data_IF_832243984500
#
_entry.id   IF_832243984500
#
_cell.length_a   1.000
_cell.length_b   1.000
_cell.length_c   1.000
_cell.angle_alpha   90.00
_cell.angle_beta   90.00
_cell.angle_gamma   90.00
#
_symmetry.space_group_name_H-M   'P 1'
#
loop_
_entity.id
_entity.type
_entity.pdbx_description
1 polymer ?
#
# COMPACT_ATOMS: atom_id res chain seq x y z
N UNK A 1 -45.21 19.48 15.05
CA UNK A 1 -43.64 18.90 15.31
C UNK A 1 -43.81 16.96 16.00
N UNK A 2 -43.01 16.67 15.63
CA UNK A 2 -43.07 15.31 16.17
C UNK A 2 -42.58 15.05 17.61
N UNK A 3 -43.26 14.14 18.53
CA UNK A 3 -42.63 13.63 19.97
C UNK A 3 -42.51 12.53 19.55
N UNK A 4 -41.00 12.10 20.36
CA UNK A 4 -40.76 10.73 20.38
C UNK A 4 -40.65 10.39 21.81
N UNK A 5 -41.69 9.48 22.94
CA UNK A 5 -41.25 8.66 23.96
C UNK A 5 -40.46 8.40 24.08
N UNK A 6 -39.29 9.09 25.40
CA UNK A 6 -38.04 8.45 25.37
C UNK A 6 -37.64 6.77 25.54
N UNK A 7 -38.82 6.03 25.61
CA UNK A 7 -39.00 4.89 26.42
C UNK A 7 -39.02 3.98 24.77
N UNK A 8 -39.43 4.45 23.95
CA UNK A 8 -39.62 4.13 22.36
C UNK A 8 -38.06 4.37 21.44
N UNK A 9 -37.28 5.48 22.20
CA UNK A 9 -35.67 5.21 21.78
C UNK A 9 -34.93 4.65 22.84
N UNK A 10 -35.38 3.74 22.99
CA UNK A 10 -34.84 2.80 24.26
C UNK A 10 -33.97 1.28 23.47
N UNK A 11 -34.10 1.22 22.49
CA UNK A 11 -33.97 0.34 21.77
C UNK A 11 -32.98 0.89 20.80
N UNK A 12 -32.83 1.70 20.33
CA UNK A 12 -32.16 2.77 19.52
C UNK A 12 -31.21 3.72 20.46
N UNK A 13 -30.13 3.59 20.96
CA UNK A 13 -29.59 4.65 22.07
C UNK A 13 -28.63 5.48 20.91
N UNK A 14 -28.39 5.10 19.77
CA UNK A 14 -27.39 5.87 18.86
C UNK A 14 -28.34 6.76 18.25
N UNK A 15 -29.70 7.18 18.39
CA UNK A 15 -30.38 8.30 17.87
C UNK A 15 -30.00 9.60 18.98
N UNK A 16 -29.72 9.26 20.04
CA UNK A 16 -29.41 10.85 21.10
C UNK A 16 -27.93 10.50 20.67
N UNK A 17 -26.80 9.47 20.29
CA UNK A 17 -25.32 9.82 21.03
C UNK A 17 -25.23 10.45 19.17
N UNK A 18 -25.94 10.02 17.95
CA UNK A 18 -26.01 11.07 17.17
C UNK A 18 -26.09 12.40 17.11
N UNK A 19 -26.82 12.57 18.26
CA UNK A 19 -27.70 13.87 18.16
C UNK A 19 -28.59 13.79 17.14
N UNK A 20 -29.78 12.89 16.70
CA UNK A 20 -30.66 12.87 15.94
C UNK A 20 -32.28 13.41 17.17
N UNK A 21 -32.19 12.72 18.35
CA UNK A 21 -33.08 12.99 18.93
C UNK A 21 -32.46 13.84 20.24
N UNK A 22 -32.80 14.97 20.55
CA UNK A 22 -32.65 15.57 22.11
C UNK A 22 -33.95 15.64 22.75
N UNK A 23 -33.49 15.52 24.11
CA UNK A 23 -34.70 15.96 24.91
C UNK A 23 -35.44 17.03 25.04
N UNK A 24 -36.93 16.63 25.51
CA UNK A 24 -37.74 18.17 24.82
C UNK A 24 -37.77 18.97 26.37
N UNK A 25 -37.51 20.14 26.23
CA UNK A 25 -37.01 21.02 27.35
C UNK A 25 -38.19 21.16 28.58
N UNK A 26 -39.39 21.18 28.18
CA UNK A 26 -40.51 21.36 28.75
C UNK A 26 -40.82 19.88 29.65
N UNK A 27 -40.64 18.93 28.84
CA UNK A 27 -40.94 17.18 29.49
C UNK A 27 -39.65 16.63 29.19
N UNK A 28 -38.62 15.99 29.99
CA UNK A 28 -37.72 15.32 29.73
C UNK A 28 -38.10 14.25 29.43
N UNK A 29 -39.44 13.15 29.71
CA UNK A 29 -39.78 12.03 29.07
C UNK A 29 -40.13 11.91 27.40
N UNK A 30 -40.27 13.17 26.81
CA UNK A 30 -40.24 13.44 25.14
C UNK A 30 -38.88 13.63 24.63
N UNK A 31 -38.95 13.09 23.68
CA UNK A 31 -37.30 13.78 22.73
C UNK A 31 -38.25 14.44 21.56
N UNK A 32 -37.48 15.48 20.57
CA UNK A 32 -37.80 16.04 19.53
C UNK A 32 -36.82 15.60 18.52
N UNK A 33 -37.16 15.09 17.87
CA UNK A 33 -36.09 14.74 16.39
C UNK A 33 -35.64 16.34 15.78
N UNK A 34 -34.42 16.34 15.61
CA UNK A 34 -33.26 16.92 15.21
C UNK A 34 -33.54 16.94 13.56
N UNK A 35 -33.60 18.53 12.93
CA UNK A 35 -33.62 18.58 11.44
C UNK A 35 -32.67 17.60 10.69
N UNK A 36 -32.46 17.16 10.00
CA UNK A 36 -31.22 16.53 9.21
C UNK A 36 -30.60 17.36 8.98
N UNK A 37 -30.39 18.15 8.27
CA UNK A 37 -29.34 19.26 7.65
C UNK A 37 -28.33 19.64 9.29
N UNK A 38 -28.99 19.83 10.28
CA UNK A 38 -28.30 19.99 11.14
C UNK A 38 -28.03 19.14 11.72
N UNK A 39 -28.16 17.91 12.46
CA UNK A 39 -27.69 16.62 12.39
C UNK A 39 -27.25 16.26 11.58
N UNK A 40 -26.98 16.35 10.19
CA UNK A 40 -25.59 15.98 9.09
C UNK A 40 -24.07 17.18 9.46
N UNK A 41 -24.56 18.53 9.77
CA UNK A 41 -23.20 19.39 9.99
C UNK A 41 -22.91 19.34 11.57
N UNK A 42 -23.50 18.81 12.39
CA UNK A 42 -23.05 18.58 13.61
C UNK A 42 -22.06 17.09 13.08
N UNK A 43 -21.96 16.22 12.51
CA UNK A 43 -21.58 14.85 12.24
C UNK A 43 -20.24 15.24 11.54
N UNK A 44 -20.78 16.12 10.41
CA UNK A 44 -19.31 16.84 9.48
C UNK A 44 -18.07 16.90 10.12
N UNK A 45 -18.65 18.25 10.80
CA UNK A 45 -17.69 19.32 11.52
C UNK A 45 -16.38 18.79 12.51
N UNK A 46 -16.91 17.56 13.43
CA UNK A 46 -15.21 16.84 13.74
C UNK A 46 -14.51 16.50 12.63
N UNK A 47 -15.36 15.42 11.78
CA UNK A 47 -14.39 14.97 11.03
C UNK A 47 -13.76 16.30 9.97
N UNK A 48 -14.01 16.95 9.39
CA UNK A 48 -13.60 17.95 9.08
C UNK A 48 -12.32 19.10 10.02
N UNK A 49 -12.49 18.78 11.10
CA UNK A 49 -11.48 18.76 11.95
C UNK A 49 -10.59 18.17 12.25
N UNK A 50 -10.51 16.95 12.17
CA UNK A 50 -9.19 16.28 11.93
C UNK A 50 -8.70 16.57 11.02
N UNK A 51 -9.68 16.35 9.48
CA UNK A 51 -9.19 16.64 8.36
C UNK A 51 -7.64 17.46 8.17
N UNK A 52 -8.45 18.42 8.78
CA UNK A 52 -7.62 19.58 8.64
C UNK A 52 -6.33 19.61 9.56
N UNK A 53 -6.17 19.28 11.18
CA UNK A 53 -5.11 18.79 11.49
C UNK A 53 -4.40 17.23 11.37
N UNK A 54 -4.56 17.20 10.95
CA UNK A 54 -4.17 15.63 10.07
C UNK A 54 -3.06 16.24 8.98
N UNK A 55 -3.47 17.33 8.21
CA UNK A 55 -3.48 18.17 6.87
C UNK A 55 -2.09 18.82 7.64
N UNK A 56 -2.28 19.91 8.57
CA UNK A 56 -1.30 20.53 9.47
C UNK A 56 -0.67 20.05 9.63
N UNK A 57 -0.29 18.38 10.24
CA UNK A 57 0.80 18.31 10.88
C UNK A 57 1.70 17.32 9.59
N UNK A 58 1.38 17.30 8.86
CA UNK A 58 1.64 16.47 7.52
C UNK A 58 2.67 17.72 7.01
N UNK A 59 2.15 18.71 6.79
CA UNK A 59 2.94 19.97 7.02
C UNK A 59 4.20 20.72 7.69
N UNK A 60 3.47 20.28 8.72
CA UNK A 60 4.98 20.81 9.86
C UNK A 60 6.06 19.49 9.40
N UNK A 61 5.94 18.52 9.75
CA UNK A 61 6.51 16.94 9.19
C UNK A 61 7.78 17.49 8.26
N UNK A 62 6.57 17.55 7.48
CA UNK A 62 7.69 18.04 5.97
C UNK A 62 8.65 19.41 6.21
N UNK A 63 8.41 20.76 6.66
CA UNK A 63 8.94 21.37 6.96
C UNK A 63 10.11 21.18 7.95
N UNK A 64 9.82 20.15 9.41
CA UNK A 64 10.84 19.88 9.53
C UNK A 64 12.12 18.58 9.16
N UNK A 65 11.92 18.09 8.68
CA UNK A 65 12.19 17.04 7.44
C UNK A 65 13.51 17.62 6.14
N UNK A 66 12.94 19.08 5.91
CA UNK A 66 13.62 19.88 4.79
C UNK A 66 14.92 19.74 5.02
N UNK A 67 15.13 20.54 6.02
CA UNK A 67 16.65 20.50 6.63
C UNK A 67 17.65 19.51 6.29
N UNK A 68 17.26 17.78 6.69
CA UNK A 68 17.50 16.22 6.59
C UNK A 68 17.19 16.32 5.21
N UNK A 69 16.61 15.93 4.69
CA UNK A 69 16.83 15.96 2.55
C UNK A 69 17.92 16.67 2.20
N UNK A 70 17.84 18.01 2.26
CA UNK A 70 19.02 19.05 2.35
C UNK A 70 20.29 18.01 2.44
N UNK A 71 20.47 17.54 3.49
CA UNK A 71 21.83 16.57 3.99
C UNK A 71 22.00 15.73 3.13
N UNK A 72 21.00 14.88 2.73
CA UNK A 72 21.01 13.98 1.95
C UNK A 72 21.61 14.56 0.44
N UNK A 73 20.57 15.59 0.25
CA UNK A 73 21.77 16.19 -1.24
C UNK A 73 23.14 16.47 -1.24
N UNK A 74 23.49 16.92 -0.44
CA UNK A 74 24.73 16.97 -0.38
C UNK A 74 25.55 15.87 -0.16
N UNK A 75 25.16 14.50 -0.68
CA UNK A 75 25.51 13.54 -1.29
C UNK A 75 26.85 14.10 -1.83
N UNK A 76 28.26 13.09 -0.81
CA UNK A 76 29.62 13.71 -1.87
C UNK A 76 29.54 13.52 -3.33
N UNK A 77 30.73 13.66 -4.04
CA UNK A 77 30.73 14.05 -5.58
C UNK A 77 30.71 12.67 -5.53
N UNK A 78 29.97 12.05 -6.67
CA UNK A 78 29.74 10.61 -7.44
C UNK A 78 30.55 10.37 -7.23
N UNK A 79 31.58 9.59 -6.35
CA UNK A 79 33.13 8.96 -6.93
C UNK A 79 32.43 7.37 -6.97
N UNK A 80 31.15 6.90 -6.53
CA UNK A 80 30.76 5.71 -5.72
C UNK A 80 29.23 5.75 -6.95
N UNK A 81 29.12 5.13 -7.81
CA UNK A 81 28.42 4.75 -9.04
C UNK A 81 27.59 3.50 -8.61
N UNK A 82 28.03 3.10 -6.93
CA UNK A 82 27.59 1.80 -5.83
C UNK A 82 26.70 2.17 -4.68
N UNK A 83 25.74 2.02 -4.52
CA UNK A 83 25.03 2.40 -3.40
C UNK A 83 25.02 1.21 -2.40
N UNK A 84 25.21 0.77 -1.24
CA UNK A 84 25.31 -0.20 -0.67
C UNK A 84 23.97 -0.45 0.25
N UNK A 85 22.95 -1.21 0.29
CA UNK A 85 21.75 -1.39 1.09
C UNK A 85 21.38 -2.12 2.02
N UNK A 86 21.71 -2.03 3.44
CA UNK A 86 21.17 -3.25 4.06
C UNK A 86 20.61 -3.38 5.02
N UNK A 87 19.47 -4.30 5.22
CA UNK A 87 18.33 -4.34 5.72
C UNK A 87 17.15 -4.72 4.65
N UNK A 88 16.48 -5.82 4.37
CA UNK A 88 15.51 -6.40 3.68
C UNK A 88 14.45 -5.67 3.56
N UNK A 89 13.90 -5.04 4.59
CA UNK A 89 12.84 -3.38 4.10
C UNK A 89 13.68 -2.39 3.06
N UNK A 90 14.65 -1.97 3.44
CA UNK A 90 14.87 -1.46 2.99
C UNK A 90 15.75 -1.24 0.94
N UNK A 91 16.41 -2.62 0.77
CA UNK A 91 16.82 -3.71 -0.73
C UNK A 91 14.91 -3.82 -0.92
N UNK A 92 14.41 -4.16 0.05
CA UNK A 92 12.33 -4.26 -0.86
C UNK A 92 12.06 -2.96 -1.39
N UNK A 93 12.15 -1.76 -0.89
CA UNK A 93 11.62 -0.33 -0.77
C UNK A 93 12.10 -0.05 -2.02
N UNK A 94 13.47 0.04 -2.38
CA UNK A 94 14.15 0.29 -3.44
C UNK A 94 14.09 -0.53 -4.51
N UNK A 95 13.97 -1.67 -4.82
CA UNK A 95 13.33 -2.56 -5.66
C UNK A 95 11.95 -2.13 -6.33
N UNK A 96 11.37 -2.19 -5.22
CA UNK A 96 10.04 -1.51 -5.63
C UNK A 96 9.59 0.00 -6.31
N UNK A 97 10.51 1.07 -5.83
CA UNK A 97 10.71 1.89 -6.40
C UNK A 97 11.07 1.66 -7.71
N UNK A 98 12.30 0.81 -8.12
CA UNK A 98 12.79 1.03 -9.67
C UNK A 98 11.75 0.11 -9.86
N UNK A 99 11.26 -0.91 -9.56
CA UNK A 99 10.08 -1.55 -10.82
C UNK A 99 8.93 -0.43 -11.05
N UNK A 100 8.12 0.39 -10.32
CA UNK A 100 7.32 1.69 -10.41
C UNK A 100 7.73 2.06 -11.49
N UNK A 101 9.33 2.76 -11.46
CA UNK A 101 9.92 3.42 -12.18
C UNK A 101 10.20 3.11 -14.06
N UNK A 102 10.94 1.26 -13.73
CA UNK A 102 11.05 0.88 -14.93
C UNK A 102 10.19 1.10 -15.90
N UNK A 103 10.48 1.82 -17.56
CA UNK A 103 9.63 1.72 -18.68
C UNK A 103 9.72 0.68 -19.66
N UNK A 104 10.62 -0.43 -20.00
CA UNK A 104 11.11 -1.47 -20.80
C UNK A 104 11.00 -2.20 -20.39
N UNK A 105 12.18 -2.87 -19.34
CA UNK A 105 11.98 -4.54 -19.40
C UNK A 105 12.96 -4.51 -18.01
N UNK A 106 12.72 -6.03 -17.57
CA UNK A 106 12.94 -6.12 -15.79
C UNK A 106 13.71 -7.40 -16.24
N UNK A 107 15.29 -7.55 -15.92
CA UNK A 107 15.75 -8.54 -16.19
C UNK A 107 16.20 -9.28 -14.66
N UNK A 108 15.91 -10.32 -14.41
CA UNK A 108 16.80 -10.83 -12.63
C UNK A 108 17.44 -11.96 -13.18
N UNK A 109 18.37 -12.32 -12.49
CA UNK A 109 18.83 -13.79 -11.79
C UNK A 109 18.54 -14.21 -10.46
N UNK A 110 18.18 -15.22 -10.97
CA UNK A 110 17.49 -15.72 -9.14
C UNK A 110 18.22 -16.97 -8.90
N UNK A 111 19.89 -17.18 -8.60
CA UNK A 111 20.33 -18.29 -8.00
C UNK A 111 19.63 -19.26 -7.20
N UNK A 112 19.89 -20.37 -6.95
CA UNK A 112 19.44 -21.29 -6.31
C UNK A 112 18.31 -22.40 -6.41
N UNK A 113 17.80 -23.19 -6.10
CA UNK A 113 16.25 -24.51 -5.87
C UNK A 113 14.71 -23.54 -6.08
N UNK A 114 14.04 -24.26 -5.92
CA UNK A 114 12.67 -23.69 -5.97
C UNK A 114 12.60 -23.02 -4.91
N UNK A 115 11.66 -21.83 -5.24
CA UNK A 115 11.39 -20.76 -4.59
C UNK A 115 9.94 -21.28 -3.73
N UNK A 116 10.11 -20.64 -2.26
CA UNK A 116 9.20 -20.56 -1.55
C UNK A 116 7.87 -20.31 -2.05
N UNK A 117 6.24 -20.58 -1.44
CA UNK A 117 5.33 -20.15 -1.91
C UNK A 117 5.12 -18.28 -1.76
N UNK A 118 5.67 -17.92 -0.58
CA UNK A 118 5.69 -16.85 -0.46
C UNK A 118 6.50 -16.00 -1.70
N UNK A 119 7.59 -16.14 -1.88
CA UNK A 119 8.51 -16.04 -3.08
C UNK A 119 7.91 -16.04 -4.69
N UNK A 120 6.98 -16.88 -4.42
CA UNK A 120 6.16 -17.10 -5.76
C UNK A 120 4.94 -16.00 -5.91
N UNK A 121 4.39 -15.96 -5.10
CA UNK A 121 3.47 -14.77 -4.82
C UNK A 121 3.57 -13.31 -5.06
N UNK A 122 5.24 -12.95 -4.48
CA UNK A 122 5.21 -11.68 -4.42
C UNK A 122 5.98 -11.73 -5.77
N UNK A 123 6.97 -12.84 -6.53
CA UNK A 123 7.12 -12.76 -7.85
C UNK A 123 5.71 -12.49 -9.02
N UNK A 124 4.87 -13.46 -8.55
CA UNK A 124 3.34 -13.39 -9.56
C UNK A 124 2.57 -11.78 -9.84
N UNK A 125 2.56 -10.91 -8.05
CA UNK A 125 1.86 -10.06 -8.26
C UNK A 125 2.78 -8.84 -8.88
N UNK A 126 3.94 -8.85 -8.78
CA UNK A 126 5.48 -8.25 -9.50
C UNK A 126 5.15 -8.38 -11.01
N UNK A 127 5.17 -9.71 -11.28
CA UNK A 127 5.13 -9.70 -12.71
C UNK A 127 3.87 -9.26 -13.21
N UNK A 128 2.82 -9.64 -12.72
CA UNK A 128 1.51 -8.81 -13.26
C UNK A 128 1.37 -7.17 -13.72
N UNK A 129 1.82 -6.67 -12.79
CA UNK A 129 2.01 -5.12 -12.33
C UNK A 129 2.98 -4.61 -13.16
N UNK A 130 3.49 -4.88 -13.89
CA UNK A 130 4.67 -4.95 -15.04
C UNK A 130 4.48 -5.32 -16.43
N UNK A 131 3.66 -6.30 -16.41
CA UNK A 131 3.11 -6.61 -17.73
C UNK A 131 1.76 -6.14 -18.15
N UNK A 132 0.86 -5.44 -17.08
CA UNK A 132 -0.32 -4.56 -17.43
C UNK A 132 0.15 -3.47 -17.90
N UNK A 133 1.40 -3.06 -17.11
CA UNK A 133 1.90 -1.92 -17.66
C UNK A 133 2.80 -1.82 -18.71
N UNK A 134 2.55 -2.97 -19.68
CA UNK A 134 3.41 -3.54 -20.38
C UNK A 134 4.99 -3.64 -20.86
N UNK A 135 5.31 -3.67 -19.82
CA UNK A 135 6.65 -3.77 -19.62
C UNK A 135 7.01 -5.32 -19.39
N UNK A 136 8.18 -5.79 -20.53
CA UNK A 136 8.68 -6.76 -19.92
C UNK A 136 9.16 -7.46 -19.04
N UNK A 137 9.49 -8.88 -18.72
CA UNK A 137 10.08 -9.55 -17.48
C UNK A 137 10.87 -10.58 -18.02
N UNK A 138 12.12 -10.65 -17.78
CA UNK A 138 13.12 -12.19 -18.06
C UNK A 138 13.95 -12.47 -17.12
N UNK A 139 13.61 -13.85 -17.02
CA UNK A 139 14.05 -14.47 -15.60
C UNK A 139 15.35 -15.22 -15.63
N UNK A 140 16.24 -15.53 -15.48
CA UNK A 140 17.43 -16.60 -15.28
C UNK A 140 17.25 -17.40 -13.76
N UNK A 141 16.72 -18.67 -14.13
CA UNK A 141 16.96 -19.74 -12.98
C UNK A 141 18.07 -20.86 -13.29
N UNK A 142 18.30 -21.31 -11.82
CA UNK A 142 19.36 -22.63 -11.84
C UNK A 142 18.16 -23.64 -12.46
N UNK A 143 18.55 -24.20 -13.16
CA UNK A 143 18.47 -25.72 -13.58
C UNK A 143 17.55 -26.48 -12.68
N UNK A 144 17.83 -26.46 -11.28
CA UNK A 144 17.14 -27.38 -10.33
C UNK A 144 15.87 -26.67 -9.73
N UNK A 145 15.27 -25.86 -10.64
CA UNK A 145 14.14 -25.18 -10.28
C UNK A 145 13.32 -25.90 -10.97
N UNK A 146 13.62 -27.03 -12.50
CA UNK A 146 12.87 -27.49 -13.23
C UNK A 146 11.68 -28.53 -12.66
N UNK A 147 12.76 -28.93 -11.07
CA UNK A 147 12.00 -30.05 -10.25
C UNK A 147 11.11 -29.60 -9.46
N UNK A 148 10.51 -27.84 -9.11
CA UNK A 148 10.20 -27.29 -8.02
C UNK A 148 8.84 -27.12 -8.90
N UNK A 149 7.89 -27.79 -8.60
CA UNK A 149 6.34 -27.89 -8.53
C UNK A 149 5.90 -26.53 -8.73
N UNK A 150 6.11 -25.45 -7.51
CA UNK A 150 5.59 -24.24 -7.87
C UNK A 150 6.48 -23.14 -8.56
N UNK A 151 7.78 -23.60 -8.82
CA UNK A 151 7.99 -22.80 -10.15
C UNK A 151 7.55 -22.43 -11.27
N UNK A 152 7.15 -24.38 -11.55
CA UNK A 152 6.92 -24.82 -12.71
C UNK A 152 5.50 -24.32 -12.74
N UNK A 153 4.43 -23.95 -11.62
CA UNK A 153 3.25 -23.77 -11.87
C UNK A 153 2.99 -21.92 -12.09
N UNK A 154 3.82 -21.35 -11.39
CA UNK A 154 4.38 -20.26 -11.76
C UNK A 154 4.78 -19.91 -13.29
N UNK A 155 5.89 -20.36 -13.48
CA UNK A 155 5.77 -19.87 -14.94
C UNK A 155 4.70 -20.65 -16.39
N UNK A 156 4.07 -21.29 -15.72
CA UNK A 156 2.93 -21.65 -16.80
C UNK A 156 2.00 -20.59 -16.66
N UNK A 157 1.63 -20.16 -15.42
CA UNK A 157 0.59 -18.84 -15.19
C UNK A 157 0.76 -17.90 -16.24
N UNK A 158 2.77 -17.64 -16.22
CA UNK A 158 3.34 -16.31 -16.12
C UNK A 158 3.49 -16.58 -18.02
N UNK A 159 3.06 -17.49 -18.25
CA UNK A 159 3.71 -17.82 -19.82
C UNK A 159 2.90 -16.93 -21.00
N UNK A 160 1.44 -16.61 -20.70
CA UNK A 160 0.60 -15.90 -21.27
C UNK A 160 1.25 -14.23 -21.87
N UNK A 161 2.06 -13.91 -20.29
CA UNK A 161 2.23 -12.85 -20.25
C UNK A 161 3.80 -12.41 -20.97
N UNK A 162 4.12 -10.92 -21.09
CA UNK A 162 5.13 -10.56 -21.24
C UNK A 162 6.54 -10.79 -20.63
N UNK A 163 6.24 -12.07 -19.96
CA UNK A 163 7.46 -12.60 -18.68
C UNK A 163 8.44 -14.15 -19.69
N UNK A 164 9.59 -13.84 -19.72
CA UNK A 164 10.11 -15.09 -20.40
C UNK A 164 10.95 -15.66 -19.38
N UNK A 165 10.96 -17.08 -18.73
CA UNK A 165 11.93 -17.61 -18.38
C UNK A 165 12.32 -18.50 -18.53
N UNK A 166 14.24 -18.75 -18.22
CA UNK A 166 14.84 -19.33 -18.92
C UNK A 166 15.93 -20.06 -17.75
N UNK A 167 16.35 -21.05 -17.76
CA UNK A 167 17.16 -21.96 -17.14
C UNK A 167 18.79 -21.73 -17.46
N UNK A 168 19.76 -21.81 -16.64
CA UNK A 168 21.14 -22.00 -17.05
C UNK A 168 21.59 -23.05 -15.90
N UNK A 169 22.73 -23.76 -15.69
CA UNK A 169 23.40 -24.59 -15.03
C UNK A 169 23.83 -24.48 -13.72
N UNK A 170 24.85 -23.32 -13.77
CA UNK A 170 25.35 -22.48 -13.14
C UNK A 170 25.10 -21.01 -13.48
N UNK A 171 24.30 -19.97 -11.65
CA UNK A 171 24.04 -18.86 -12.06
C UNK A 171 24.93 -18.09 -11.11
N UNK A 172 25.47 -16.77 -11.70
CA UNK A 172 26.26 -15.56 -10.45
C UNK A 172 25.10 -15.62 -9.64
N UNK A 173 25.37 -14.48 -8.40
CA UNK A 173 24.49 -14.00 -7.66
C UNK A 173 23.36 -13.01 -7.79
N UNK A 174 22.62 -13.33 -7.03
CA UNK A 174 20.91 -12.64 -7.76
C UNK A 174 21.13 -11.33 -7.80
N UNK A 175 21.11 -10.92 -9.17
CA UNK A 175 20.85 -9.85 -9.90
C UNK A 175 19.53 -9.20 -10.38
N UNK A 176 19.57 -7.92 -10.39
CA UNK A 176 17.85 -7.44 -10.80
C UNK A 176 18.50 -6.46 -12.01
N UNK A 177 17.75 -6.04 -12.72
CA UNK A 177 18.22 -4.74 -13.63
C UNK A 177 16.71 -4.55 -14.25
N UNK A 178 16.50 -3.26 -13.92
CA UNK A 178 15.29 -2.21 -14.43
C UNK A 178 15.58 -1.04 -15.30
#
# INVERSE_FOLDING_TARGET
MGKIARVEAEDAPCLLEFALLHPDPDDPNWLRPVPPSAALTQRLHPIEREIQERRRLSVELTEVFEPFMAISAQAPPTTHAITVLEGIGRINASIELALAECRSEVLTIQPGGGRSENALTIAMERGKMLTERGVGMRTLYQHTVRHSHGTLNYAARMAESKVEIRTLEELIERLMIF
#
